data_IF_127346043123
#
_entry.id   IF_127346043123
#
_cell.length_a   1.000
_cell.length_b   1.000
_cell.length_c   1.000
_cell.angle_alpha   90.00
_cell.angle_beta   90.00
_cell.angle_gamma   90.00
#
_symmetry.space_group_name_H-M   'P 1'
#
loop_
_entity.id
_entity.type
_entity.pdbx_description
1 polymer ?
#
# COMPACT_ATOMS: atom_id res chain seq x y z
N UNK A 1 -11.41 51.41 -27.22
CA UNK A 1 -10.55 51.07 -28.02
C UNK A 1 -10.34 49.64 -27.63
N UNK A 2 -10.81 48.30 -28.03
CA UNK A 2 -10.89 47.57 -28.96
C UNK A 2 -9.18 46.87 -29.15
N UNK A 3 -8.51 45.71 -28.38
CA UNK A 3 -9.38 44.37 -29.25
C UNK A 3 -8.57 43.34 -27.97
N UNK A 4 -9.28 42.21 -27.43
CA UNK A 4 -9.73 40.98 -28.25
C UNK A 4 -8.55 40.09 -28.90
N UNK A 5 -8.96 38.73 -28.26
CA UNK A 5 -8.11 37.53 -28.58
C UNK A 5 -6.75 37.58 -28.58
N UNK A 6 -6.20 36.49 -28.21
CA UNK A 6 -6.27 35.43 -28.56
C UNK A 6 -5.83 33.95 -27.94
N UNK A 7 -6.38 32.37 -27.56
CA UNK A 7 -5.60 31.14 -26.92
C UNK A 7 -4.68 30.43 -27.69
N UNK A 8 -4.14 29.84 -27.04
CA UNK A 8 -2.82 28.83 -28.12
C UNK A 8 -2.73 27.77 -28.84
N UNK A 9 -2.22 27.39 -30.11
CA UNK A 9 -2.20 26.31 -30.02
C UNK A 9 -1.82 24.71 -29.55
N UNK A 10 -2.58 24.06 -29.26
CA UNK A 10 -2.42 22.63 -29.35
C UNK A 10 -1.92 21.52 -30.05
N UNK A 11 -0.91 20.67 -29.68
CA UNK A 11 -0.65 19.50 -30.12
C UNK A 11 0.20 19.19 -31.23
N UNK A 12 1.04 17.93 -30.98
CA UNK A 12 1.36 17.05 -31.87
C UNK A 12 3.16 15.95 -31.68
N UNK A 13 2.80 15.24 -31.46
CA UNK A 13 2.47 13.93 -31.88
C UNK A 13 3.35 12.77 -31.30
N UNK A 14 3.13 11.93 -30.27
CA UNK A 14 4.07 10.95 -30.01
C UNK A 14 4.85 9.72 -30.98
N UNK A 15 5.99 9.10 -30.70
CA UNK A 15 6.45 8.17 -31.58
C UNK A 15 7.21 8.05 -31.15
N UNK A 16 6.80 6.51 -30.09
CA UNK A 16 7.89 5.62 -29.56
C UNK A 16 7.71 4.15 -30.31
N UNK A 17 8.08 3.38 -30.89
CA UNK A 17 7.99 2.10 -31.58
C UNK A 17 8.20 0.76 -30.23
N UNK A 18 7.17 0.29 -30.03
CA UNK A 18 7.79 -0.89 -29.01
C UNK A 18 8.51 -2.01 -29.89
N UNK A 19 8.72 -2.99 -29.81
CA UNK A 19 10.03 -3.93 -30.15
C UNK A 19 9.15 -5.39 -29.91
N UNK A 20 8.22 -5.89 -30.59
CA UNK A 20 7.33 -7.62 -29.95
C UNK A 20 8.63 -8.31 -30.49
N UNK A 21 8.80 -9.01 -29.36
CA UNK A 21 9.15 -10.10 -29.11
C UNK A 21 8.49 -11.44 -29.11
N UNK A 22 8.49 -12.29 -29.68
CA UNK A 22 8.23 -13.24 -29.90
C UNK A 22 8.21 -14.58 -28.97
N UNK A 23 7.05 -15.28 -28.55
CA UNK A 23 7.55 -16.34 -27.90
C UNK A 23 6.40 -17.16 -28.51
N UNK A 24 6.70 -18.38 -28.89
CA UNK A 24 5.85 -19.18 -29.52
C UNK A 24 5.24 -20.29 -28.22
N UNK A 25 3.87 -20.54 -28.50
CA UNK A 25 3.24 -21.48 -27.98
C UNK A 25 3.37 -22.91 -28.27
N UNK A 26 4.06 -23.97 -27.92
CA UNK A 26 3.75 -25.55 -28.39
C UNK A 26 3.33 -26.14 -27.75
N UNK A 27 2.43 -26.80 -27.58
CA UNK A 27 1.86 -27.98 -27.13
C UNK A 27 1.97 -28.60 -26.17
N UNK A 28 0.39 -29.01 -25.62
CA UNK A 28 -0.18 -29.82 -24.81
C UNK A 28 0.14 -31.24 -25.10
N UNK A 29 0.43 -32.05 -24.30
CA UNK A 29 0.57 -33.91 -24.53
C UNK A 29 -0.08 -34.29 -23.01
N UNK A 30 -1.23 -34.44 -23.36
CA UNK A 30 -2.37 -35.44 -22.35
C UNK A 30 -1.41 -37.16 -22.55
N UNK A 31 -0.80 -37.46 -22.03
CA UNK A 31 -0.87 -38.96 -21.87
C UNK A 31 -1.32 -39.76 -20.31
N UNK A 32 -2.02 -39.78 -20.74
CA UNK A 32 -3.16 -41.03 -18.98
C UNK A 32 -1.98 -42.58 -19.46
N UNK A 33 -1.89 -42.76 -18.12
CA UNK A 33 -1.95 -44.04 -17.56
C UNK A 33 -2.25 -44.38 -16.35
N UNK A 34 -2.64 -45.29 -15.64
CA UNK A 34 -3.59 -46.00 -14.70
C UNK A 34 -2.60 -46.30 -13.55
N UNK A 35 -3.82 -46.90 -12.01
CA UNK A 35 -2.79 -46.58 -11.11
C UNK A 35 -2.12 -48.26 -10.57
N UNK A 36 -1.17 -48.91 -10.09
CA UNK A 36 -0.79 -49.56 -9.65
C UNK A 36 -0.54 -49.19 -8.69
N UNK A 37 -1.11 -49.79 -7.10
CA UNK A 37 -0.48 -50.29 -6.12
C UNK A 37 0.26 -51.43 -5.83
N UNK A 38 0.29 -52.57 -5.20
CA UNK A 38 1.34 -51.27 -3.90
C UNK A 38 2.66 -52.32 -3.73
N UNK A 39 4.07 -52.04 -3.65
CA UNK A 39 5.07 -52.84 -2.96
C UNK A 39 5.81 -52.02 -1.87
N UNK A 40 5.79 -52.46 -0.85
CA UNK A 40 6.90 -52.49 0.39
C UNK A 40 7.56 -53.16 0.33
N UNK A 41 9.12 -53.16 0.46
CA UNK A 41 9.60 -53.14 1.46
C UNK A 41 10.59 -52.45 2.38
N UNK A 42 10.92 -52.73 3.09
CA UNK A 42 11.95 -52.65 4.56
C UNK A 42 12.41 -51.68 5.00
N UNK A 43 12.66 -51.63 5.94
CA UNK A 43 12.65 -51.06 7.02
C UNK A 43 14.77 -51.28 7.69
N UNK A 44 15.45 -49.95 6.98
CA UNK A 44 16.91 -49.71 6.62
C UNK A 44 16.96 -48.82 8.15
N UNK A 45 17.71 -49.44 8.88
CA UNK A 45 17.82 -48.93 10.17
C UNK A 45 19.55 -47.93 9.71
N UNK A 46 19.30 -46.41 9.91
CA UNK A 46 20.12 -45.84 9.49
C UNK A 46 20.46 -44.47 10.47
N UNK A 47 21.26 -44.58 11.14
CA UNK A 47 22.43 -43.14 11.66
C UNK A 47 21.57 -41.89 13.06
N UNK A 48 21.72 -42.34 14.29
CA UNK A 48 21.51 -41.41 15.34
C UNK A 48 23.19 -40.25 14.79
N UNK A 49 23.26 -39.64 13.98
CA UNK A 49 24.35 -38.81 13.34
C UNK A 49 23.93 -37.18 13.85
N UNK A 50 24.26 -37.32 15.09
CA UNK A 50 24.46 -36.13 16.10
C UNK A 50 25.25 -34.98 15.21
N UNK A 51 25.29 -34.18 14.59
CA UNK A 51 25.99 -33.12 13.48
C UNK A 51 24.43 -32.10 13.49
N UNK A 52 23.96 -31.14 14.00
CA UNK A 52 22.87 -30.58 13.59
C UNK A 52 23.51 -28.76 13.37
N UNK A 53 23.55 -28.40 11.72
CA UNK A 53 23.96 -26.96 11.27
C UNK A 53 23.00 -25.66 11.61
N UNK A 54 22.87 -25.23 12.33
CA UNK A 54 21.36 -24.45 11.90
C UNK A 54 20.44 -24.05 11.18
N UNK A 55 20.02 -24.93 11.11
CA UNK A 55 18.84 -25.14 10.32
C UNK A 55 17.31 -24.73 10.94
N UNK A 56 17.27 -24.08 11.72
CA UNK A 56 16.32 -22.96 12.22
C UNK A 56 16.41 -21.26 11.87
N UNK A 57 17.67 -20.71 11.68
CA UNK A 57 17.35 -19.37 11.29
C UNK A 57 17.38 -19.61 9.53
N UNK A 58 18.02 -20.77 8.64
CA UNK A 58 17.75 -20.56 7.72
C UNK A 58 15.79 -20.64 7.19
N UNK A 59 14.84 -21.55 7.86
CA UNK A 59 14.23 -22.16 7.46
C UNK A 59 12.81 -20.67 8.03
N UNK A 60 13.34 -19.94 9.08
CA UNK A 60 12.44 -19.19 9.04
C UNK A 60 12.26 -18.00 8.87
N UNK A 61 13.73 -17.49 7.97
CA UNK A 61 14.55 -16.54 6.60
C UNK A 61 13.55 -17.08 5.72
N UNK A 62 13.62 -18.23 5.00
CA UNK A 62 13.12 -18.60 3.89
C UNK A 62 11.37 -19.02 4.06
N UNK A 63 11.04 -18.99 5.06
CA UNK A 63 9.15 -19.06 5.58
C UNK A 63 8.65 -16.97 5.31
N UNK A 64 9.64 -16.28 6.02
CA UNK A 64 9.14 -15.00 5.45
C UNK A 64 9.10 -14.67 4.03
N UNK A 65 10.56 -15.20 3.76
CA UNK A 65 10.70 -14.57 2.07
C UNK A 65 9.10 -15.30 1.37
N UNK A 66 8.83 -16.61 1.82
CA UNK A 66 7.67 -16.57 0.91
C UNK A 66 6.68 -15.79 1.07
N UNK A 67 6.57 -15.75 2.22
CA UNK A 67 5.11 -14.96 2.33
C UNK A 67 5.13 -13.54 1.73
N UNK A 68 6.46 -13.00 2.05
CA UNK A 68 6.85 -11.81 0.98
C UNK A 68 6.40 -11.77 -0.32
N UNK A 69 6.81 -12.59 -0.96
CA UNK A 69 6.72 -13.23 -2.67
C UNK A 69 5.08 -13.57 -2.60
N UNK A 70 4.11 -14.07 -1.87
CA UNK A 70 2.60 -14.23 -1.97
C UNK A 70 2.10 -13.13 -1.70
N UNK A 71 2.76 -12.04 -1.19
CA UNK A 71 1.60 -10.65 -0.86
C UNK A 71 2.52 -9.85 -1.82
N UNK A 72 3.26 -9.80 -2.22
CA UNK A 72 3.80 -9.57 -3.92
C UNK A 72 2.63 -9.49 -4.84
N UNK A 73 2.43 -10.53 -4.56
CA UNK A 73 1.10 -11.56 -5.82
C UNK A 73 -0.31 -11.19 -5.72
N UNK A 74 -0.36 -10.86 -4.21
CA UNK A 74 -1.88 -10.26 -3.51
C UNK A 74 -1.76 -8.61 -3.93
N UNK A 75 -0.95 -8.08 -3.76
CA UNK A 75 -0.74 -6.68 -3.99
C UNK A 75 -1.14 -6.86 -5.67
N UNK A 76 -0.19 -7.14 -6.34
CA UNK A 76 -0.34 -6.86 -7.88
C UNK A 76 -1.97 -6.93 -8.70
N UNK A 77 -2.48 -8.51 -7.50
CA UNK A 77 -3.93 -8.34 -8.20
C UNK A 77 -4.99 -7.53 -7.48
N UNK A 78 -4.46 -6.98 -6.27
CA UNK A 78 -5.31 -5.50 -5.78
C UNK A 78 -5.35 -4.59 -7.01
N UNK A 79 -3.91 -3.68 -6.98
CA UNK A 79 -3.74 -3.03 -7.87
C UNK A 79 -4.68 -3.07 -9.36
N UNK A 80 -4.40 -4.25 -9.51
CA UNK A 80 -5.50 -4.60 -11.38
C UNK A 80 -6.95 -4.63 -10.78
N UNK A 81 -7.06 -4.82 -9.51
CA UNK A 81 -8.53 -5.01 -9.15
C UNK A 81 -9.00 -3.21 -9.02
N UNK A 82 -8.16 -2.40 -8.57
CA UNK A 82 -8.75 -0.88 -7.94
C UNK A 82 -8.36 -0.45 -8.97
N UNK A 83 -8.24 -0.43 -10.48
CA UNK A 83 -8.29 0.41 -11.25
C UNK A 83 -9.60 0.99 -11.91
N UNK A 84 -10.54 -0.01 -12.48
CA UNK A 84 -11.94 0.62 -12.19
C UNK A 84 -12.70 0.81 -11.33
N UNK A 85 -12.07 1.06 -9.94
CA UNK A 85 -12.81 2.02 -8.60
C UNK A 85 -12.21 3.48 -8.81
N UNK A 86 -10.93 3.32 -8.81
CA UNK A 86 -10.18 4.72 -9.42
C UNK A 86 -10.74 5.93 -10.12
N UNK A 87 -11.14 4.80 -11.54
CA UNK A 87 -11.58 5.67 -12.55
C UNK A 87 -13.49 6.13 -12.06
N UNK A 88 -13.73 5.35 -11.78
CA UNK A 88 -14.98 5.83 -11.27
C UNK A 88 -15.25 7.03 -10.01
N UNK A 89 -14.36 7.16 -9.28
CA UNK A 89 -13.87 8.02 -7.97
C UNK A 89 -13.27 9.00 -8.81
N UNK A 90 -12.46 9.01 -9.63
CA UNK A 90 -11.77 10.22 -10.33
C UNK A 90 -12.89 10.71 -10.98
N UNK A 91 -13.77 10.03 -11.63
CA UNK A 91 -14.65 11.10 -13.01
C UNK A 91 -15.70 11.51 -11.90
N UNK A 92 -16.09 11.12 -10.58
CA UNK A 92 -17.22 11.60 -9.86
C UNK A 92 -16.32 12.91 -9.32
N UNK A 93 -15.25 13.17 -8.66
CA UNK A 93 -14.09 14.25 -8.08
C UNK A 93 -14.34 14.87 -9.62
N UNK A 94 -13.84 14.79 -10.14
CA UNK A 94 -13.79 15.71 -11.35
C UNK A 94 -15.35 16.79 -11.93
N UNK A 95 -16.22 15.78 -11.61
CA UNK A 95 -17.87 16.42 -12.06
C UNK A 95 -18.25 17.01 -10.70
N UNK A 96 -17.69 16.88 -9.44
CA UNK A 96 -17.84 17.66 -8.33
C UNK A 96 -17.62 19.44 -8.57
N UNK A 97 -15.84 19.16 -9.57
CA UNK A 97 -14.97 20.63 -9.60
C UNK A 97 -15.45 21.35 -9.71
N UNK A 98 -16.30 20.49 -11.37
CA UNK A 98 -16.84 21.59 -12.35
C UNK A 98 -18.34 22.41 -12.07
N UNK A 99 -18.83 22.10 -10.84
CA UNK A 99 -20.14 22.25 -10.72
C UNK A 99 -20.72 23.17 -9.98
N UNK A 100 -18.95 23.85 -8.77
CA UNK A 100 -18.84 24.88 -8.38
C UNK A 100 -20.09 24.43 -6.73
N UNK A 101 -18.10 23.79 -5.94
CA UNK A 101 -18.99 23.01 -4.56
C UNK A 101 -19.89 23.80 -3.68
N UNK A 102 -21.09 23.00 -3.77
CA UNK A 102 -21.78 23.09 -2.10
C UNK A 102 -21.24 21.93 -1.29
N UNK A 103 -20.33 22.97 -0.55
CA UNK A 103 -19.63 22.11 0.42
C UNK A 103 -20.39 21.46 1.23
N UNK A 104 -20.37 19.86 1.37
CA UNK A 104 -21.71 19.38 2.29
C UNK A 104 -20.91 19.62 3.32
N UNK A 105 -22.09 20.22 3.98
CA UNK A 105 -22.12 20.83 5.20
C UNK A 105 -22.21 19.81 6.56
N UNK A 106 -21.51 18.55 6.15
CA UNK A 106 -21.17 17.59 6.59
C UNK A 106 -19.93 17.91 7.83
N UNK A 107 -20.20 17.83 9.07
CA UNK A 107 -19.09 18.35 9.91
C UNK A 107 -18.34 16.56 9.73
N UNK A 108 -18.14 16.23 8.68
CA UNK A 108 -16.84 15.11 8.50
C UNK A 108 -15.60 15.61 9.17
N UNK A 109 -15.16 14.90 10.09
CA UNK A 109 -13.52 15.39 10.68
C UNK A 109 -12.74 14.87 10.12
N UNK A 110 -13.10 13.95 9.11
CA UNK A 110 -11.71 13.55 8.29
C UNK A 110 -12.16 14.28 6.63
N UNK A 111 -10.60 14.22 6.21
CA UNK A 111 -10.11 14.72 4.74
C UNK A 111 -10.65 14.11 3.88
N UNK A 112 -11.73 14.59 3.11
CA UNK A 112 -12.21 14.57 1.87
C UNK A 112 -11.09 14.62 0.96
N UNK A 113 -10.68 13.99 -0.33
CA UNK A 113 -9.62 14.06 -1.11
C UNK A 113 -9.58 13.82 -2.63
N UNK A 114 -9.06 14.25 -3.27
CA UNK A 114 -8.82 13.76 -5.06
C UNK A 114 -8.55 12.34 -4.45
N UNK A 115 -9.10 11.03 -5.11
CA UNK A 115 -8.85 9.70 -5.15
C UNK A 115 -7.50 9.63 -5.73
N UNK A 116 -6.47 9.05 -5.33
CA UNK A 116 -5.17 8.21 -5.94
C UNK A 116 -5.51 6.90 -6.32
N UNK A 117 -4.53 6.96 -7.17
CA UNK A 117 -4.13 5.08 -7.67
C UNK A 117 -3.85 4.29 -6.41
N UNK A 118 -4.18 2.91 -6.34
CA UNK A 118 -3.77 2.05 -5.29
C UNK A 118 -2.00 1.97 -5.54
N UNK A 119 -1.58 2.10 -4.58
CA UNK A 119 0.06 2.11 -4.48
C UNK A 119 -0.15 0.79 -3.03
N UNK A 120 1.08 0.10 -2.95
CA UNK A 120 1.29 -0.51 -1.80
C UNK A 120 2.88 -0.75 -2.02
N UNK A 121 3.65 -1.02 -1.09
CA UNK A 121 4.71 -1.71 -0.38
C UNK A 121 4.57 -2.86 0.45
N UNK A 122 5.72 -3.86 0.01
CA UNK A 122 6.14 -4.71 1.14
C UNK A 122 7.14 -5.39 1.47
N UNK A 123 7.19 -5.49 2.96
CA UNK A 123 8.98 -5.67 3.03
C UNK A 123 9.34 -6.29 4.50
N UNK A 124 9.99 -6.91 4.67
CA UNK A 124 10.71 -7.62 5.53
C UNK A 124 11.60 -7.07 6.41
N UNK A 125 10.80 -6.60 7.84
CA UNK A 125 11.51 -5.24 8.70
C UNK A 125 11.76 -6.05 10.04
N UNK A 126 13.08 -5.76 10.35
CA UNK A 126 13.91 -5.89 11.58
C UNK A 126 13.89 -5.02 12.18
N UNK A 127 15.36 -4.90 13.09
CA UNK A 127 15.92 -3.86 14.36
C UNK A 127 16.59 -3.55 13.45
N UNK A 128 16.91 -3.42 12.72
CA UNK A 128 17.29 -2.61 11.28
C UNK A 128 16.60 -1.30 10.90
N UNK A 129 15.12 -1.21 11.14
CA UNK A 129 14.19 -0.66 10.73
C UNK A 129 13.89 -0.53 9.09
N UNK A 130 13.05 0.35 8.61
CA UNK A 130 12.57 0.30 7.39
C UNK A 130 11.95 1.91 6.97
N UNK A 131 12.03 1.95 5.97
CA UNK A 131 11.30 3.13 4.84
C UNK A 131 10.37 2.78 3.82
N UNK A 132 9.06 3.00 4.16
CA UNK A 132 8.13 2.65 2.92
C UNK A 132 7.62 4.35 1.99
N UNK A 133 7.51 3.64 1.00
CA UNK A 133 7.16 5.20 -0.12
C UNK A 133 5.83 4.36 -1.02
N UNK A 134 4.74 4.79 -0.30
CA UNK A 134 3.96 4.24 -1.00
C UNK A 134 2.54 5.47 -1.44
N UNK A 135 2.84 5.44 -2.85
CA UNK A 135 2.00 6.95 -3.27
C UNK A 135 2.93 7.99 -3.11
N UNK A 136 2.10 9.31 -2.72
CA UNK A 136 2.63 10.49 -1.45
C UNK A 136 3.01 10.48 -0.74
N UNK A 137 2.62 8.96 0.16
CA UNK A 137 2.73 8.83 1.49
C UNK A 137 4.09 8.32 2.26
N UNK A 138 4.60 8.67 3.15
CA UNK A 138 6.06 7.95 3.64
C UNK A 138 5.53 6.76 5.11
N UNK A 139 6.17 6.25 5.13
CA UNK A 139 6.28 5.42 6.66
C UNK A 139 7.53 5.09 7.06
N UNK A 140 8.31 5.60 8.33
CA UNK A 140 9.31 5.63 8.61
C UNK A 140 9.26 4.62 9.79
N UNK A 141 10.25 3.22 9.84
CA UNK A 141 10.25 2.69 11.18
C UNK A 141 11.85 2.75 11.61
N UNK A 142 12.26 3.63 12.89
CA UNK A 142 13.62 3.42 13.31
C UNK A 142 14.39 2.30 13.51
N UNK A 143 15.61 2.25 13.94
CA UNK A 143 16.09 0.89 13.84
C UNK A 143 15.71 0.63 16.04
N UNK A 144 15.49 -0.53 15.88
CA UNK A 144 14.91 -1.29 16.99
C UNK A 144 13.08 -1.01 17.36
N UNK A 145 12.72 -0.47 16.79
CA UNK A 145 11.52 -0.61 17.04
C UNK A 145 10.68 -2.19 16.41
N UNK A 146 11.53 -2.47 16.07
CA UNK A 146 10.61 -3.68 15.56
C UNK A 146 12.04 -4.41 15.58
N UNK A 147 11.94 -5.65 16.94
CA UNK A 147 12.44 -6.58 17.27
C UNK A 147 12.73 -8.05 16.67
N UNK A 148 11.71 -8.40 16.23
CA UNK A 148 11.68 -9.71 15.01
C UNK A 148 11.35 -9.38 13.66
N UNK A 149 12.37 -10.00 12.88
CA UNK A 149 11.90 -9.99 11.75
C UNK A 149 10.43 -10.33 11.13
N UNK A 150 10.06 -9.09 11.38
CA UNK A 150 8.53 -9.49 10.38
C UNK A 150 7.89 -8.90 8.83
N UNK A 151 6.99 -9.56 8.12
CA UNK A 151 6.64 -9.46 7.04
C UNK A 151 5.47 -8.03 7.36
N UNK A 152 5.72 -6.62 6.89
CA UNK A 152 5.13 -5.83 7.01
C UNK A 152 4.54 -5.26 5.78
N UNK A 153 3.34 -4.99 5.28
CA UNK A 153 2.51 -4.45 4.39
C UNK A 153 2.03 -3.02 4.53
N UNK A 154 2.80 -2.04 3.57
CA UNK A 154 1.64 -0.21 3.77
C UNK A 154 1.11 -0.37 2.81
N UNK A 155 -0.46 -0.18 2.58
CA UNK A 155 -1.19 0.29 1.40
C UNK A 155 -1.93 1.53 1.28
N UNK A 156 -2.25 2.20 0.18
CA UNK A 156 -2.59 3.32 -0.28
C UNK A 156 -3.90 2.63 -1.06
N UNK A 157 -5.17 2.04 -0.57
CA UNK A 157 -6.32 1.81 -0.96
C UNK A 157 -6.94 3.23 -1.63
N UNK A 158 -8.01 2.80 -2.57
CA UNK A 158 -8.46 3.78 -3.90
C UNK A 158 -9.62 4.10 -2.95
N UNK A 159 -9.57 5.61 -2.82
CA UNK A 159 -10.28 6.17 -1.62
C UNK A 159 -10.64 7.75 -2.01
N UNK A 160 -11.59 8.58 -1.08
CA UNK A 160 -11.34 10.03 -1.25
C UNK A 160 -10.84 10.68 -0.16
N UNK A 161 -9.85 9.78 -0.01
CA UNK A 161 -9.57 10.33 1.77
C UNK A 161 -7.68 10.22 1.66
N UNK A 162 -7.21 10.86 2.21
CA UNK A 162 -5.47 10.66 2.64
C UNK A 162 -4.85 9.40 3.56
N UNK A 163 -4.88 8.78 3.24
CA UNK A 163 -4.73 7.11 4.63
C UNK A 163 -3.45 6.15 4.10
N UNK A 164 -3.41 5.28 4.86
CA UNK A 164 -2.88 4.38 5.00
C UNK A 164 -3.34 3.24 5.56
N UNK A 165 -3.52 2.04 5.08
CA UNK A 165 -3.31 0.44 5.95
C UNK A 165 -2.10 0.02 6.50
N UNK A 166 -1.95 -0.85 7.24
CA UNK A 166 -1.08 -1.46 7.90
C UNK A 166 -1.36 -2.52 8.40
N UNK A 167 -0.79 -3.79 7.24
CA UNK A 167 -0.73 -5.11 7.85
C UNK A 167 0.56 -5.63 8.41
N UNK A 168 0.26 -6.57 9.09
CA UNK A 168 -0.38 -7.19 9.91
C UNK A 168 -1.17 -6.03 11.29
N UNK A 169 -2.39 -5.93 11.22
CA UNK A 169 -3.22 -5.05 11.91
C UNK A 169 -2.97 -5.22 13.19
N UNK A 170 -2.91 -4.42 14.16
CA UNK A 170 -2.44 -4.59 15.45
C UNK A 170 -1.63 -5.02 16.12
N UNK A 171 -0.24 -5.41 15.35
CA UNK A 171 0.80 -5.17 15.55
C UNK A 171 1.39 -4.11 16.10
N UNK A 172 2.37 -4.47 17.51
CA UNK A 172 2.66 -3.32 18.37
C UNK A 172 3.95 -3.19 17.97
N UNK A 173 5.02 -1.80 18.07
CA UNK A 173 6.25 -1.95 18.11
C UNK A 173 6.52 -0.22 18.72
N UNK A 174 7.89 -0.22 18.46
CA UNK A 174 8.66 1.17 19.29
C UNK A 174 8.21 2.56 18.51
N UNK A 175 8.22 3.93 19.17
CA UNK A 175 7.58 4.54 18.29
C UNK A 175 8.30 4.95 16.81
N UNK A 176 7.26 5.23 15.90
CA UNK A 176 7.59 5.27 14.02
C UNK A 176 6.58 6.22 13.37
N UNK A 177 6.82 6.69 12.71
CA UNK A 177 6.62 8.05 11.81
C UNK A 177 6.17 7.78 10.55
N UNK A 178 4.46 8.08 10.58
CA UNK A 178 3.81 8.20 9.08
C UNK A 178 3.54 9.94 9.05
N UNK A 179 3.97 10.06 7.49
CA UNK A 179 3.88 11.11 6.95
C UNK A 179 3.14 10.76 5.88
N UNK A 180 1.70 11.72 6.32
CA UNK A 180 0.45 11.90 5.30
C UNK A 180 0.02 12.77 4.48
N UNK A 181 0.03 12.95 2.72
CA UNK A 181 0.05 13.72 2.24
C UNK A 181 -1.39 14.25 1.69
N UNK A 182 -2.04 15.47 2.14
CA UNK A 182 -3.04 15.95 1.56
C UNK A 182 -3.31 17.07 0.82
N UNK A 183 -1.81 17.29 -0.59
CA UNK A 183 -1.97 18.08 -0.84
C UNK A 183 -3.39 18.31 -2.19
N UNK A 184 -3.85 17.13 -2.61
CA UNK A 184 -5.59 17.57 -3.01
C UNK A 184 -6.30 16.99 -1.91
N UNK A 185 -6.40 17.42 -0.63
CA UNK A 185 -7.56 17.28 0.24
C UNK A 185 -8.27 18.88 0.26
N UNK A 186 -9.34 18.91 0.11
CA UNK A 186 -10.15 20.10 0.48
C UNK A 186 -10.36 20.58 1.90
N UNK A 187 -9.18 20.65 2.21
CA UNK A 187 -8.61 21.22 3.49
C UNK A 187 -8.84 22.48 3.59
N UNK A 188 -9.91 23.14 5.23
CA UNK A 188 -9.65 24.15 4.84
C UNK A 188 -8.74 25.38 5.63
N UNK A 189 -7.89 26.42 5.02
CA UNK A 189 -6.87 26.95 5.64
C UNK A 189 -6.38 26.78 7.37
N UNK A 190 -7.42 26.91 7.91
CA UNK A 190 -7.44 27.83 9.34
C UNK A 190 -7.21 27.00 10.66
N UNK A 191 -7.82 25.34 10.22
CA UNK A 191 -7.52 24.15 10.83
C UNK A 191 -6.27 23.84 11.06
N UNK A 192 -5.94 22.95 12.14
CA UNK A 192 -4.43 21.91 11.88
C UNK A 192 -5.20 20.37 11.74
N UNK A 193 -3.84 19.71 10.88
CA UNK A 193 -4.49 18.69 10.26
C UNK A 193 -3.70 17.47 11.50
N UNK A 194 -4.41 16.32 11.62
CA UNK A 194 -4.03 15.49 12.60
C UNK A 194 -3.90 14.15 11.69
N UNK A 195 -3.33 12.98 11.98
CA UNK A 195 -3.22 12.24 11.51
C UNK A 195 -4.38 11.15 12.77
N UNK A 196 -5.34 10.74 12.72
CA UNK A 196 -6.10 9.77 13.26
C UNK A 196 -6.52 8.04 12.97
N UNK A 197 -6.00 7.49 14.16
CA UNK A 197 -6.43 5.59 13.93
C UNK A 197 -8.05 6.35 13.00
N UNK A 198 -8.86 5.49 12.22
CA UNK A 198 -10.56 4.83 12.56
C UNK A 198 -10.56 3.61 12.30
N UNK A 199 -12.30 3.05 12.63
CA UNK A 199 -12.30 2.28 12.01
C UNK A 199 -13.09 2.27 10.78
N UNK A 200 -13.60 1.13 10.22
CA UNK A 200 -14.25 1.01 8.63
C UNK A 200 -14.88 2.04 8.32
N UNK A 201 -15.27 2.68 9.29
CA UNK A 201 -16.62 3.64 9.38
C UNK A 201 -16.16 5.07 9.51
N UNK A 202 -14.63 5.00 9.32
CA UNK A 202 -14.43 6.44 9.76
C UNK A 202 -14.23 7.15 11.14
N UNK A 203 -14.86 6.60 12.05
CA UNK A 203 -14.84 6.69 13.40
C UNK A 203 -13.34 6.71 14.11
N UNK A 204 -13.19 8.10 14.62
CA UNK A 204 -11.94 8.19 15.30
C UNK A 204 -11.57 7.36 16.76
N UNK A 205 -11.03 6.56 16.38
CA UNK A 205 -10.43 5.60 17.89
C UNK A 205 -9.35 6.11 18.22
N UNK A 206 -8.34 6.60 18.14
CA UNK A 206 -7.23 7.13 18.29
C UNK A 206 -6.86 8.49 17.49
N UNK A 207 -5.99 9.83 18.67
CA UNK A 207 -5.22 10.62 17.71
C UNK A 207 -4.14 10.39 17.81
N UNK A 208 -3.12 9.74 17.37
CA UNK A 208 -1.73 10.10 17.54
C UNK A 208 -1.15 11.22 17.79
N UNK A 209 -0.22 11.81 18.35
CA UNK A 209 0.46 12.83 18.37
C UNK A 209 0.90 13.37 16.75
N UNK A 210 0.40 14.48 16.73
CA UNK A 210 0.47 14.70 15.11
C UNK A 210 0.98 16.31 15.17
N UNK A 211 1.93 16.87 13.88
CA UNK A 211 2.70 17.85 13.77
C UNK A 211 1.95 18.25 11.78
N UNK A 212 1.61 19.28 12.33
CA UNK A 212 0.48 19.37 10.65
C UNK A 212 1.78 20.71 10.12
N UNK A 213 2.85 19.81 8.95
CA UNK A 213 3.77 20.91 8.53
C UNK A 213 2.63 21.58 6.71
N UNK A 214 1.65 22.42 6.95
CA UNK A 214 1.13 22.82 6.13
C UNK A 214 1.95 23.52 4.83
N UNK A 215 3.10 24.39 4.98
CA UNK A 215 3.84 24.57 3.84
C UNK A 215 3.89 23.90 3.26
N UNK A 216 4.02 22.17 3.19
CA UNK A 216 3.85 21.39 2.46
C UNK A 216 2.98 20.32 2.20
N UNK A 217 1.67 20.67 2.96
CA UNK A 217 0.35 20.14 2.70
C UNK A 217 0.72 18.32 3.47
N UNK A 218 1.63 18.47 3.98
CA UNK A 218 2.40 17.24 4.60
C UNK A 218 1.55 17.13 6.11
N UNK A 219 0.82 15.98 6.71
CA UNK A 219 0.84 15.59 8.64
C UNK A 219 2.07 14.51 8.70
N UNK A 220 2.32 14.70 9.88
CA UNK A 220 3.11 13.37 10.61
C UNK A 220 2.76 13.30 11.67
N UNK A 221 2.63 12.24 12.19
CA UNK A 221 2.35 11.57 13.55
C UNK A 221 2.98 10.24 14.00
N UNK A 222 3.20 10.26 15.11
CA UNK A 222 3.94 9.61 16.04
C UNK A 222 3.43 8.24 16.62
N UNK A 223 3.55 6.87 15.73
CA UNK A 223 2.49 5.99 16.18
C UNK A 223 3.44 4.79 16.57
N UNK A 224 2.42 3.81 17.31
CA UNK A 224 3.24 2.60 17.90
C UNK A 224 2.32 1.14 17.91
N UNK A 225 1.34 1.43 16.97
CA UNK A 225 0.56 0.14 15.97
C UNK A 225 0.69 -0.04 14.86
N UNK A 226 0.02 -1.26 14.56
CA UNK A 226 -0.52 -0.94 12.90
C UNK A 226 -1.80 -0.88 12.84
N UNK A 227 -2.20 0.06 11.51
CA UNK A 227 -3.79 0.29 11.52
C UNK A 227 -4.12 0.95 11.09
N UNK A 228 -5.57 1.52 10.47
CA UNK A 228 -5.73 2.59 9.52
C UNK A 228 -5.82 3.96 9.78
N UNK A 229 -5.34 4.49 8.85
CA UNK A 229 -4.21 6.01 9.56
C UNK A 229 -5.15 7.07 7.88
N UNK A 230 -5.92 7.87 8.64
CA UNK A 230 -6.04 9.11 8.04
C UNK A 230 -6.19 10.32 8.52
N UNK A 231 -6.20 11.33 7.61
CA UNK A 231 -5.79 12.90 7.93
C UNK A 231 -7.44 13.32 8.24
N UNK A 232 -7.31 13.78 9.15
CA UNK A 232 -8.56 14.59 9.77
C UNK A 232 -8.09 16.24 10.33
N UNK A 233 -9.26 17.34 10.67
CA UNK A 233 -9.28 18.54 10.95
C UNK A 233 -10.80 19.30 11.87
#
# INVERSE_FOLDING_TARGET
MKTFLDTPPRKLIVAFAVVMAALALASCATDGSSPATPVAPTVSSFDLGSSGPSASSTSVADSLQAWKDREKVRIAFEAARSVPVYDSLHALWQAMQTKGHARPNRATTVATCEPLPYAADVQIVGPEGAMFNVGPHRFYIPKGAITEPTVITVELPVADHAELDFSPHGLHFGTSYVLLDYHKCDVGSSKNRDVVYTDDSYNIVEKPASYDAKSYSSVWAAINHFSHYVVAY
#
